data_IF_645593791296
#
_entry.id   IF_645593791296
#
_cell.length_a   1.000
_cell.length_b   1.000
_cell.length_c   1.000
_cell.angle_alpha   90.00
_cell.angle_beta   90.00
_cell.angle_gamma   90.00
#
_symmetry.space_group_name_H-M   'P 1'
#
loop_
_entity.id
_entity.type
_entity.pdbx_description
1 polymer ?
#
# COMPACT_ATOMS: atom_id res chain seq x y z
N UNK A 1 25.94 -9.66 5.16
CA UNK A 1 27.88 -9.43 5.93
C UNK A 1 28.75 -10.05 4.45
N UNK A 2 28.24 -11.26 3.97
CA UNK A 2 29.20 -12.07 2.96
C UNK A 2 28.83 -11.16 1.89
N UNK A 3 27.96 -10.84 1.31
CA UNK A 3 28.20 -9.95 0.07
C UNK A 3 29.05 -8.51 0.05
N UNK A 4 29.11 -7.46 1.33
CA UNK A 4 29.39 -7.14 1.53
C UNK A 4 31.14 -6.81 1.39
N UNK A 5 31.79 -8.03 1.75
CA UNK A 5 33.29 -8.49 2.24
C UNK A 5 33.68 -9.07 0.84
N UNK A 6 32.58 -9.57 0.06
CA UNK A 6 33.49 -10.25 -1.14
C UNK A 6 33.29 -9.07 -2.39
N UNK A 7 32.23 -8.01 -2.65
CA UNK A 7 31.98 -6.36 -3.40
C UNK A 7 33.40 -5.70 -2.69
N UNK A 8 33.84 -5.54 -1.52
CA UNK A 8 34.77 -4.90 -1.57
C UNK A 8 36.11 -5.27 -1.78
N UNK A 9 36.15 -6.70 -1.86
CA UNK A 9 37.18 -7.16 -2.41
C UNK A 9 37.74 -6.42 -3.74
N UNK A 10 36.39 -7.05 -5.02
CA UNK A 10 36.72 -6.60 -5.96
C UNK A 10 36.46 -4.92 -6.50
N UNK A 11 35.83 -4.20 -5.58
CA UNK A 11 35.32 -2.84 -5.45
C UNK A 11 36.85 -2.29 -5.50
N UNK A 12 37.81 -2.71 -4.51
CA UNK A 12 38.88 -2.22 -4.61
C UNK A 12 39.81 -1.91 -5.73
N UNK A 13 39.46 -2.49 -6.54
CA UNK A 13 40.35 -3.04 -7.66
C UNK A 13 39.93 -2.13 -8.97
N UNK A 14 38.95 -1.91 -8.80
CA UNK A 14 37.74 -1.14 -9.55
C UNK A 14 38.39 0.82 -10.09
N UNK A 15 38.76 0.84 -11.20
CA UNK A 15 39.45 2.45 -11.49
C UNK A 15 37.94 3.02 -11.84
N UNK A 16 37.18 2.93 -12.39
CA UNK A 16 35.96 3.41 -13.28
C UNK A 16 34.79 3.40 -12.84
N UNK A 17 34.24 2.40 -14.31
CA UNK A 17 32.41 1.85 -14.01
C UNK A 17 32.61 0.43 -13.77
N UNK A 18 31.80 0.11 -12.55
CA UNK A 18 31.76 -1.55 -12.46
C UNK A 18 30.24 -1.54 -13.25
N UNK A 19 30.03 -2.76 -14.14
CA UNK A 19 28.82 -2.82 -14.45
C UNK A 19 28.60 -4.47 -14.13
N UNK A 20 27.13 -5.02 -13.23
CA UNK A 20 26.82 -5.92 -12.84
C UNK A 20 25.39 -6.24 -13.10
N UNK A 21 25.22 -7.59 -13.40
CA UNK A 21 23.84 -7.67 -13.89
C UNK A 21 22.69 -7.99 -12.56
N UNK A 22 21.55 -7.12 -12.78
CA UNK A 22 20.80 -7.71 -11.59
C UNK A 22 19.85 -9.07 -11.54
N UNK A 23 18.79 -9.46 -10.48
CA UNK A 23 18.27 -10.65 -10.67
C UNK A 23 19.04 -11.45 -10.17
N UNK A 24 19.86 -11.99 -10.37
CA UNK A 24 20.85 -12.69 -10.08
C UNK A 24 21.16 -13.00 -8.52
N UNK A 25 21.19 -14.22 -7.73
CA UNK A 25 21.65 -14.69 -6.70
C UNK A 25 22.51 -15.91 -6.89
N UNK A 26 23.29 -16.21 -6.16
CA UNK A 26 23.55 -17.45 -5.47
C UNK A 26 23.54 -18.09 -4.59
N UNK A 27 22.83 -19.02 -4.11
CA UNK A 27 22.39 -20.09 -2.79
C UNK A 27 23.69 -20.51 -2.04
N UNK A 28 23.25 -21.04 -1.05
CA UNK A 28 24.56 -21.90 -0.13
C UNK A 28 25.09 -22.84 -0.61
N UNK A 29 24.58 -23.37 -1.66
CA UNK A 29 25.52 -24.37 -2.47
C UNK A 29 26.41 -23.73 -3.63
N UNK A 30 26.03 -22.47 -3.55
CA UNK A 30 27.25 -21.70 -4.88
C UNK A 30 26.32 -22.11 -6.53
N UNK A 31 24.95 -22.69 -6.24
CA UNK A 31 23.90 -22.27 -7.34
C UNK A 31 23.55 -21.40 -7.83
N UNK A 32 23.73 -21.05 -9.01
CA UNK A 32 22.38 -19.54 -9.55
C UNK A 32 21.62 -19.94 -9.17
N UNK A 33 20.96 -18.47 -8.75
CA UNK A 33 19.60 -18.90 -8.67
C UNK A 33 18.86 -17.20 -8.94
N UNK A 34 17.30 -17.18 -8.95
CA UNK A 34 17.22 -16.13 -9.50
C UNK A 34 16.41 -15.05 -8.05
N UNK A 35 16.42 -14.12 -8.11
CA UNK A 35 15.70 -12.74 -6.54
C UNK A 35 14.36 -13.15 -7.08
N UNK A 36 13.29 -13.31 -8.10
CA UNK A 36 12.09 -13.31 -8.28
C UNK A 36 12.00 -12.04 -8.25
N UNK A 37 10.79 -11.57 -8.83
CA UNK A 37 10.04 -10.32 -8.81
C UNK A 37 10.78 -9.22 -8.59
N UNK A 38 10.71 -7.90 -8.87
CA UNK A 38 11.74 -6.64 -8.92
C UNK A 38 13.02 -7.38 -8.67
N UNK A 39 13.54 -8.55 -8.94
CA UNK A 39 15.20 -9.08 -8.40
C UNK A 39 16.20 -7.75 -8.68
N UNK A 40 16.21 -7.40 -9.63
CA UNK A 40 17.16 -6.05 -10.63
C UNK A 40 16.76 -5.04 -9.31
N UNK A 41 15.92 -4.70 -8.89
CA UNK A 41 15.84 -3.21 -7.90
C UNK A 41 16.08 -3.60 -6.41
N UNK A 42 16.09 -5.08 -6.18
CA UNK A 42 16.71 -5.46 -5.24
C UNK A 42 18.20 -5.60 -5.44
N UNK A 43 18.88 -6.20 -6.21
CA UNK A 43 20.05 -6.41 -6.65
C UNK A 43 21.10 -4.45 -6.17
N UNK A 44 19.85 -3.44 -6.78
CA UNK A 44 20.78 -2.52 -6.91
C UNK A 44 20.94 -1.70 -5.71
N UNK A 45 19.64 -2.27 -4.78
CA UNK A 45 20.19 -1.79 -3.08
C UNK A 45 20.87 -1.90 -2.76
N UNK A 46 21.18 -3.96 -2.61
CA UNK A 46 22.37 -4.55 -2.20
C UNK A 46 23.33 -3.80 -2.55
N UNK A 47 23.77 -3.64 -3.87
CA UNK A 47 25.09 -3.09 -4.52
C UNK A 47 25.47 -1.77 -4.04
N UNK A 48 24.48 -1.22 -3.97
CA UNK A 48 24.11 0.56 -2.84
C UNK A 48 24.94 0.43 -1.84
N UNK A 49 24.44 -0.40 -0.71
CA UNK A 49 24.80 -0.58 0.44
C UNK A 49 25.95 -1.30 0.30
N UNK A 50 26.97 -2.32 0.19
CA UNK A 50 27.93 -2.74 -0.18
C UNK A 50 28.81 -2.06 -0.94
N UNK A 51 28.28 -0.81 -1.73
CA UNK A 51 29.51 0.09 -1.97
C UNK A 51 29.24 1.23 -0.95
N UNK A 52 28.37 1.53 -0.36
CA UNK A 52 28.41 2.78 0.43
C UNK A 52 28.41 4.20 0.11
N UNK A 53 27.48 3.89 -1.18
CA UNK A 53 26.79 4.73 -2.23
C UNK A 53 26.36 5.60 -1.50
N UNK A 54 26.66 7.06 -2.39
CA UNK A 54 25.52 8.15 -1.71
C UNK A 54 24.69 8.22 -1.89
N UNK A 55 23.58 8.09 -3.03
CA UNK A 55 22.36 7.40 -3.68
C UNK A 55 22.58 6.41 -4.32
N UNK A 56 21.15 5.77 -4.50
CA UNK A 56 21.14 4.49 -5.22
C UNK A 56 19.79 5.40 -6.16
N UNK A 57 19.93 4.97 -7.53
CA UNK A 57 19.02 5.49 -8.78
C UNK A 57 18.06 4.46 -9.57
N UNK A 58 17.08 4.35 -9.17
CA UNK A 58 15.78 3.23 -9.67
C UNK A 58 15.41 4.02 -11.48
N UNK A 59 16.32 3.66 -12.24
CA UNK A 59 15.54 3.55 -13.58
C UNK A 59 14.32 2.97 -14.29
N UNK A 60 13.26 3.23 -14.30
CA UNK A 60 11.80 2.71 -14.27
C UNK A 60 11.26 3.21 -16.00
N UNK A 61 9.70 2.81 -16.06
CA UNK A 61 9.02 3.60 -16.95
C UNK A 61 8.16 4.54 -16.38
N UNK A 62 8.40 4.98 -15.58
CA UNK A 62 7.36 5.95 -14.78
C UNK A 62 8.03 7.10 -14.38
N UNK A 63 8.23 8.47 -14.15
CA UNK A 63 8.42 9.66 -13.85
C UNK A 63 8.81 9.50 -12.03
N UNK A 64 8.07 8.67 -11.45
CA UNK A 64 8.35 8.50 -9.94
C UNK A 64 7.12 8.10 -9.49
N UNK A 65 7.07 8.50 -7.80
CA UNK A 65 5.74 7.88 -7.49
C UNK A 65 4.80 8.93 -6.58
N UNK A 66 3.07 8.42 -7.29
CA UNK A 66 2.33 9.44 -7.37
C UNK A 66 1.26 9.33 -6.22
N UNK A 67 0.79 10.54 -5.91
CA UNK A 67 -0.04 10.54 -4.67
C UNK A 67 -1.45 9.72 -5.10
N UNK A 68 -1.27 9.36 -6.40
CA UNK A 68 -2.66 7.94 -6.81
C UNK A 68 -2.68 7.64 -7.54
N UNK A 69 -2.87 6.57 -8.41
CA UNK A 69 -2.74 6.03 -9.77
C UNK A 69 -2.87 6.65 -10.78
N UNK A 70 -2.44 7.52 -11.68
CA UNK A 70 -2.44 8.10 -12.89
C UNK A 70 -3.59 7.42 -13.76
N UNK A 71 -3.52 6.22 -14.17
CA UNK A 71 -4.50 5.83 -14.38
C UNK A 71 -5.93 5.93 -14.46
N UNK A 72 -6.05 5.89 -12.82
CA UNK A 72 -7.69 6.17 -12.17
C UNK A 72 -7.49 7.69 -11.88
N UNK A 73 -6.69 8.39 -11.98
CA UNK A 73 -6.94 10.02 -11.35
C UNK A 73 -6.24 10.75 -12.73
N UNK A 74 -6.38 11.66 -13.40
CA UNK A 74 -6.18 12.30 -14.02
C UNK A 74 -5.59 13.50 -13.69
N UNK A 75 -5.68 13.98 -12.17
CA UNK A 75 -5.23 15.34 -11.58
C UNK A 75 -4.00 14.49 -10.55
N UNK A 76 -3.82 13.14 -10.73
CA UNK A 76 -2.77 12.78 -9.92
C UNK A 76 -1.52 13.35 -10.06
N UNK A 77 -0.91 13.95 -8.67
CA UNK A 77 0.41 14.50 -8.56
C UNK A 77 1.72 14.00 -8.61
N UNK A 78 2.51 14.10 -9.02
CA UNK A 78 4.29 13.32 -8.72
C UNK A 78 4.57 14.04 -7.13
N UNK A 79 5.07 12.76 -6.66
CA UNK A 79 5.81 13.57 -5.18
C UNK A 79 6.81 13.33 -5.15
N UNK A 80 7.45 14.66 -4.76
CA UNK A 80 8.63 14.55 -4.94
C UNK A 80 9.51 14.12 -3.99
N UNK A 81 9.26 13.86 -2.35
CA UNK A 81 10.06 13.06 -1.78
C UNK A 81 8.70 12.14 -0.86
N UNK A 82 9.16 11.14 -0.24
CA UNK A 82 8.76 10.33 0.83
C UNK A 82 9.94 9.71 1.76
N UNK A 83 9.20 9.43 2.76
CA UNK A 83 9.90 8.90 3.70
C UNK A 83 10.15 7.38 3.33
N UNK A 84 11.15 6.67 3.87
CA UNK A 84 11.37 4.93 3.75
C UNK A 84 10.34 4.19 4.16
N UNK A 85 9.97 5.00 5.10
CA UNK A 85 8.64 3.87 5.42
C UNK A 85 7.36 4.40 4.77
N UNK A 86 7.06 5.82 4.44
CA UNK A 86 5.83 6.18 3.60
C UNK A 86 5.59 5.03 1.87
N UNK A 87 7.29 4.89 1.58
CA UNK A 87 7.73 4.32 0.18
C UNK A 87 7.12 2.64 0.91
N UNK A 88 7.69 2.50 1.82
CA UNK A 88 7.01 0.82 2.12
C UNK A 88 5.67 0.64 2.23
N UNK A 89 5.04 1.48 2.51
CA UNK A 89 3.24 1.37 2.89
C UNK A 89 3.03 1.42 1.50
N UNK A 90 3.47 2.57 0.69
CA UNK A 90 2.85 2.32 -0.77
C UNK A 90 3.38 1.52 -1.79
N UNK A 91 4.32 0.83 -1.27
CA UNK A 91 4.48 -0.32 -1.99
C UNK A 91 4.31 -1.77 -1.48
N UNK A 92 3.56 -1.63 -0.52
CA UNK A 92 2.85 -2.84 -0.13
C UNK A 92 1.15 -2.65 -0.25
N UNK A 93 0.93 -1.54 -0.74
CA UNK A 93 -0.53 -1.54 -1.04
C UNK A 93 -0.72 -0.94 -2.33
N UNK A 94 -0.33 -1.67 -3.04
CA UNK A 94 -0.52 -1.48 -4.77
C UNK A 94 0.48 -0.53 -5.40
N UNK A 95 1.25 0.57 -4.66
CA UNK A 95 1.84 1.17 -5.77
C UNK A 95 3.09 0.64 -6.03
N UNK A 96 2.93 0.23 -7.21
CA UNK A 96 3.97 -1.06 -7.78
C UNK A 96 5.45 -0.38 -8.86
N UNK A 97 5.45 1.22 -7.87
CA UNK A 97 6.70 1.65 -8.59
C UNK A 97 8.14 0.87 -8.14
N UNK A 98 7.94 0.40 -6.71
CA UNK A 98 9.51 -0.19 -5.68
C UNK A 98 8.35 -1.59 -5.28
N UNK A 99 9.53 -2.81 -5.35
CA UNK A 99 8.94 -3.33 -4.22
C UNK A 99 9.68 -3.18 -2.68
N UNK A 100 8.50 -3.61 -1.73
CA UNK A 100 9.03 -3.28 -0.19
C UNK A 100 10.46 -3.96 -0.23
N UNK A 101 11.03 -4.95 -0.62
CA UNK A 101 12.20 -5.54 -0.39
C UNK A 101 13.11 -4.71 -0.56
N UNK A 102 13.05 -4.28 -2.09
CA UNK A 102 14.29 -2.71 -2.24
C UNK A 102 14.62 -1.66 -1.40
N UNK A 103 13.76 -1.27 -0.49
CA UNK A 103 13.52 -0.22 0.30
C UNK A 103 14.30 -0.52 1.90
N UNK A 104 14.03 -1.86 1.91
CA UNK A 104 14.58 -2.53 3.38
C UNK A 104 15.72 -2.44 3.66
N UNK A 105 17.09 -2.75 2.64
CA UNK A 105 18.56 -2.79 2.64
C UNK A 105 18.98 -1.42 2.70
N UNK A 106 18.46 -0.54 1.86
CA UNK A 106 18.67 1.31 1.56
C UNK A 106 17.82 1.84 2.59
N UNK A 107 16.87 1.69 3.31
CA UNK A 107 16.66 2.33 4.45
C UNK A 107 17.16 1.47 5.89
N UNK A 108 17.95 0.69 5.98
CA UNK A 108 18.78 0.27 7.61
C UNK A 108 19.98 0.84 6.81
N UNK A 109 20.75 1.10 5.90
CA UNK A 109 22.11 2.15 5.49
C UNK A 109 21.64 3.07 5.32
N UNK A 110 20.25 3.85 5.61
CA UNK A 110 20.06 5.22 5.15
C UNK A 110 20.41 6.01 4.08
N UNK A 111 21.03 5.05 2.97
CA UNK A 111 21.15 5.58 1.67
C UNK A 111 19.72 6.19 0.99
N UNK A 112 19.70 7.40 -0.22
CA UNK A 112 18.88 7.92 -0.29
C UNK A 112 18.20 7.18 -1.62
N UNK A 113 17.27 6.78 -1.85
CA UNK A 113 17.21 6.16 -3.11
C UNK A 113 16.09 7.48 -4.03
N UNK A 114 16.46 7.51 -5.38
CA UNK A 114 15.88 8.20 -6.15
C UNK A 114 15.29 7.27 -7.58
N UNK A 115 14.13 7.70 -7.50
CA UNK A 115 13.31 6.95 -8.72
C UNK A 115 13.11 7.86 -9.95
N UNK A 116 13.72 7.49 -11.13
CA UNK A 116 13.90 7.98 -12.31
C UNK A 116 13.31 7.51 -13.80
N UNK A 117 12.68 8.30 -14.40
CA UNK A 117 11.89 7.72 -15.81
C UNK A 117 13.15 7.75 -16.99
N UNK A 118 13.05 6.62 -17.46
CA UNK A 118 14.35 6.05 -18.55
C UNK A 118 13.79 6.92 -20.20
N UNK A 119 12.38 7.56 -19.83
CA UNK A 119 11.95 7.84 -20.87
C UNK A 119 11.18 9.19 -21.11
N UNK A 120 11.78 9.31 -19.79
CA UNK A 120 11.53 11.02 -19.48
C UNK A 120 12.71 12.03 -18.50
N UNK A 121 14.22 11.39 -18.65
CA UNK A 121 14.73 11.89 -17.66
C UNK A 121 15.03 13.16 -17.22
N UNK A 122 14.96 14.17 -17.46
CA UNK A 122 14.15 15.56 -17.30
C UNK A 122 13.18 15.54 -16.07
N UNK A 123 12.60 14.44 -16.23
CA UNK A 123 11.96 14.65 -14.71
C UNK A 123 12.25 14.88 -13.75
N UNK A 124 11.89 15.06 -12.12
CA UNK A 124 12.48 15.57 -11.06
C UNK A 124 12.59 14.16 -10.10
N UNK A 125 12.00 13.37 -10.96
CA UNK A 125 12.03 12.23 -10.15
C UNK A 125 11.20 11.82 -8.60
N UNK A 126 11.34 11.28 -7.67
CA UNK A 126 10.78 11.08 -6.60
C UNK A 126 11.91 11.14 -5.38
N UNK A 127 12.15 11.66 -4.65
CA UNK A 127 13.38 10.99 -3.80
C UNK A 127 13.05 10.28 -2.71
N UNK A 128 13.43 9.05 -1.94
CA UNK A 128 12.91 8.57 -1.16
C UNK A 128 14.19 8.43 -0.21
N UNK A 129 14.29 8.98 1.20
CA UNK A 129 15.05 9.32 2.11
C UNK A 129 14.48 9.08 3.61
N UNK A 130 15.68 9.74 4.36
CA UNK A 130 15.04 9.55 5.91
C UNK A 130 14.57 11.38 6.31
N UNK A 131 14.64 12.11 5.75
CA UNK A 131 14.13 13.41 6.32
C UNK A 131 12.92 13.88 6.60
N UNK A 132 12.25 14.22 7.44
CA UNK A 132 11.26 14.71 8.01
C UNK A 132 10.98 15.77 7.03
N UNK A 133 10.17 15.63 5.95
CA UNK A 133 9.13 16.57 5.15
C UNK A 133 8.38 17.34 6.92
N UNK A 134 8.97 18.38 6.99
CA UNK A 134 7.71 19.14 7.91
C UNK A 134 6.70 19.95 7.52
N UNK A 135 6.36 19.24 6.52
CA UNK A 135 4.85 19.28 6.02
C UNK A 135 4.18 17.69 6.37
N UNK A 136 3.59 17.30 7.62
CA UNK A 136 2.63 16.61 7.99
C UNK A 136 1.39 16.81 6.98
N UNK A 137 1.53 15.83 6.03
CA UNK A 137 0.30 15.71 5.01
C UNK A 137 0.39 13.97 4.60
N UNK A 138 -0.98 13.91 4.76
CA UNK A 138 -1.43 12.28 4.19
C UNK A 138 -0.51 12.81 2.40
N UNK A 139 0.53 11.64 2.05
CA UNK A 139 1.24 11.57 0.99
C UNK A 139 0.38 11.03 -0.07
N UNK A 140 -0.84 10.24 0.21
CA UNK A 140 -0.71 8.94 -1.27
C UNK A 140 -1.95 8.65 -0.94
N UNK A 141 -2.98 7.66 -2.04
CA UNK A 141 -3.92 6.93 -1.80
C UNK A 141 -3.69 6.13 -2.64
N UNK A 142 -3.04 4.79 -2.22
CA UNK A 142 -3.19 3.86 -3.13
C UNK A 142 -4.22 2.40 -2.86
N UNK A 143 -4.31 1.75 -3.70
CA UNK A 143 -4.95 0.51 -3.30
C UNK A 143 -4.58 -0.80 -4.10
N UNK A 144 -5.13 -1.70 -3.17
CA UNK A 144 -4.63 -3.54 -4.08
C UNK A 144 -5.65 -4.25 -4.07
N UNK A 145 -6.29 -4.68 -5.38
CA UNK A 145 -7.40 -5.42 -6.20
C UNK A 145 -7.18 -6.69 -6.11
N UNK A 146 -8.42 -7.74 -6.34
CA UNK A 146 -8.50 -9.19 -6.24
C UNK A 146 -8.13 -9.87 -4.87
N UNK A 147 -8.51 -9.63 -3.65
CA UNK A 147 -8.77 -10.00 -2.68
C UNK A 147 -9.56 -10.99 -2.12
N UNK A 148 -9.53 -11.70 -1.15
CA UNK A 148 -10.96 -12.57 -0.66
C UNK A 148 -10.33 -12.47 0.55
N UNK A 149 -11.73 -11.69 1.83
CA UNK A 149 -11.07 -11.89 3.09
C UNK A 149 -12.06 -13.32 3.42
N UNK A 150 -10.84 -14.00 4.53
CA UNK A 150 -11.13 -15.16 5.08
C UNK A 150 -11.48 -14.89 6.58
N UNK A 151 -12.35 -15.14 7.17
CA UNK A 151 -12.88 -15.46 8.52
C UNK A 151 -13.44 -16.76 8.93
N UNK A 152 -12.65 -16.88 10.51
CA UNK A 152 -12.65 -17.99 10.89
C UNK A 152 -13.11 -17.45 12.77
N UNK A 153 -14.49 -17.96 12.78
CA UNK A 153 -15.32 -17.74 13.86
C UNK A 153 -15.94 -18.61 14.51
N UNK A 154 -16.30 -17.75 15.57
CA UNK A 154 -16.49 -19.43 16.83
C UNK A 154 -16.55 -19.46 18.01
N UNK A 155 -17.68 -20.22 18.83
CA UNK A 155 -17.15 -19.79 20.48
C UNK A 155 -15.83 -20.80 20.88
N UNK A 156 -15.36 -21.11 20.46
CA UNK A 156 -14.01 -22.05 20.28
C UNK A 156 -12.82 -20.51 19.85
N UNK A 157 -12.82 -19.50 19.45
CA UNK A 157 -12.13 -19.00 19.69
C UNK A 157 -11.99 -18.44 20.56
N UNK A 158 -12.71 -17.86 21.01
CA UNK A 158 -12.63 -17.17 22.63
C UNK A 158 -12.30 -17.57 23.87
N UNK A 159 -11.24 -16.95 24.25
CA UNK A 159 -10.29 -17.66 25.32
C UNK A 159 -9.25 -19.28 25.08
N UNK A 160 -9.09 -19.62 23.72
CA UNK A 160 -8.31 -20.81 23.14
C UNK A 160 -6.90 -20.02 23.49
N UNK A 161 -6.22 -20.60 23.73
CA UNK A 161 -4.85 -19.85 23.95
C UNK A 161 -4.23 -21.03 21.86
N UNK A 162 -3.81 -20.11 21.69
CA UNK A 162 -2.86 -20.07 20.00
C UNK A 162 -4.29 -20.65 19.00
N UNK A 163 -5.07 -20.20 19.09
CA UNK A 163 -5.97 -20.25 17.76
C UNK A 163 -5.34 -19.34 16.54
N UNK A 164 -5.04 -18.24 17.17
CA UNK A 164 -4.29 -17.27 15.77
C UNK A 164 -3.26 -18.27 15.39
N UNK A 165 -2.29 -18.56 16.29
CA UNK A 165 -1.17 -19.20 16.13
C UNK A 165 -1.48 -20.46 14.93
N UNK A 166 -2.13 -21.30 14.97
CA UNK A 166 -2.83 -22.07 13.93
C UNK A 166 -3.44 -21.57 12.83
N UNK A 167 -4.21 -20.51 12.94
CA UNK A 167 -4.49 -20.17 11.81
C UNK A 167 -3.48 -19.44 10.50
N UNK A 168 -2.20 -18.67 11.08
CA UNK A 168 -1.38 -18.28 11.22
C UNK A 168 -0.23 -18.99 10.25
N UNK A 169 0.18 -20.49 11.21
CA UNK A 169 0.80 -21.59 10.65
C UNK A 169 0.77 -22.48 9.61
N UNK A 170 -1.33 -22.45 9.66
CA UNK A 170 -1.68 -23.20 8.50
C UNK A 170 -0.73 -22.20 7.03
N UNK A 171 -1.46 -21.22 7.08
CA UNK A 171 -1.27 -19.97 6.32
C UNK A 171 0.21 -20.08 5.55
N UNK A 172 0.85 -19.88 6.60
CA UNK A 172 3.05 -19.83 6.27
C UNK A 172 3.00 -21.51 5.89
N UNK A 173 2.47 -23.08 5.78
CA UNK A 173 2.83 -24.10 5.48
C UNK A 173 2.63 -24.25 4.06
N UNK A 174 1.51 -23.62 3.84
CA UNK A 174 0.66 -23.36 2.05
C UNK A 174 1.45 -22.37 1.44
N UNK A 175 3.10 -21.25 1.94
CA UNK A 175 3.09 -20.36 1.16
C UNK A 175 2.19 -18.62 1.21
N UNK A 176 0.99 -19.10 1.49
CA UNK A 176 0.11 -17.94 1.53
C UNK A 176 0.35 -16.50 2.28
N UNK A 177 1.05 -15.71 1.62
CA UNK A 177 0.75 -14.56 2.64
C UNK A 177 -0.66 -13.44 2.56
N UNK A 178 -0.38 -13.47 3.93
CA UNK A 178 -1.66 -12.75 4.64
C UNK A 178 -1.36 -10.68 3.98
N UNK A 179 -2.22 -10.15 3.53
CA UNK A 179 -2.19 -8.65 3.08
C UNK A 179 -2.57 -7.73 4.17
N UNK A 180 -3.75 -8.50 5.12
CA UNK A 180 -4.53 -7.65 6.25
C UNK A 180 -5.00 -8.55 7.27
N UNK A 181 -4.57 -7.60 8.14
CA UNK A 181 -5.13 -8.77 9.44
C UNK A 181 -6.28 -8.05 10.28
N UNK A 182 -7.71 -8.48 10.61
CA UNK A 182 -8.01 -7.54 11.54
C UNK A 182 -9.05 -8.89 12.84
N UNK A 183 -8.56 -8.50 14.22
CA UNK A 183 -9.49 -9.57 14.79
C UNK A 183 -10.19 -8.48 15.82
N UNK A 184 -11.34 -8.92 15.88
CA UNK A 184 -12.67 -8.27 16.83
C UNK A 184 -12.33 -8.50 18.26
N UNK A 185 -12.20 -7.51 18.86
CA UNK A 185 -11.86 -7.08 20.50
C UNK A 185 -12.61 -8.30 21.42
N UNK A 186 -13.39 -9.32 20.60
CA UNK A 186 -14.40 -9.97 21.53
C UNK A 186 -13.29 -11.76 21.34
N UNK A 187 -12.14 -11.82 21.12
CA UNK A 187 -11.68 -12.90 20.42
C UNK A 187 -12.38 -13.89 19.77
N UNK A 188 -13.71 -13.34 19.13
CA UNK A 188 -14.66 -14.43 18.21
C UNK A 188 -13.97 -14.65 17.41
N UNK A 189 -13.19 -13.73 16.38
CA UNK A 189 -13.19 -13.39 15.15
C UNK A 189 -11.77 -13.00 14.93
N UNK A 190 -11.24 -13.68 13.92
CA UNK A 190 -9.90 -13.74 13.34
C UNK A 190 -10.35 -13.39 11.59
N UNK A 191 -10.21 -12.18 11.36
CA UNK A 191 -10.69 -12.07 9.62
C UNK A 191 -9.00 -11.65 8.70
N UNK A 192 -9.26 -12.28 7.81
CA UNK A 192 -7.52 -11.48 7.01
C UNK A 192 -7.89 -11.61 5.68
N UNK A 193 -7.07 -10.53 5.20
CA UNK A 193 -7.25 -11.00 3.31
C UNK A 193 -6.28 -11.68 2.53
N UNK A 194 -6.32 -12.29 1.69
CA UNK A 194 -5.20 -12.84 1.15
C UNK A 194 -5.60 -12.72 -0.69
N UNK A 195 -4.53 -12.78 -1.34
CA UNK A 195 -5.52 -12.95 -2.52
C UNK A 195 -6.04 -13.80 -3.03
N UNK A 196 -6.99 -13.65 -3.90
CA UNK A 196 -8.26 -14.03 -4.53
C UNK A 196 -7.74 -15.53 -5.35
N UNK A 197 -6.53 -15.80 -5.89
CA UNK A 197 -5.76 -16.47 -6.41
C UNK A 197 -5.49 -18.06 -5.36
N UNK A 198 -5.38 -17.53 -4.11
CA UNK A 198 -5.08 -18.74 -2.74
C UNK A 198 -5.96 -18.90 -2.08
N UNK A 199 -7.69 -18.56 -2.63
CA UNK A 199 -8.37 -18.42 -1.55
C UNK A 199 -8.94 -20.06 -1.54
N UNK A 200 -8.80 -20.95 -3.01
CA UNK A 200 -9.44 -22.53 -2.62
C UNK A 200 -8.47 -22.98 -1.86
N UNK A 201 -7.13 -23.03 -1.99
CA UNK A 201 -6.00 -23.85 -1.20
C UNK A 201 -6.15 -23.25 0.99
N UNK A 202 -6.05 -22.00 0.91
CA UNK A 202 -6.98 -21.71 1.98
C UNK A 202 -7.72 -22.22 2.59
N UNK A 203 -8.62 -22.06 2.31
CA UNK A 203 -10.18 -22.51 2.79
C UNK A 203 -9.73 -24.54 2.65
N UNK A 204 -9.25 -24.91 2.24
CA UNK A 204 -9.01 -26.48 2.31
C UNK A 204 -8.10 -26.75 3.26
N UNK A 205 -7.08 -25.77 3.14
CA UNK A 205 -5.98 -25.82 4.34
C UNK A 205 -6.33 -25.75 5.84
N UNK A 206 -7.19 -24.97 6.10
CA UNK A 206 -7.84 -24.75 7.23
C UNK A 206 -8.82 -25.33 7.55
N UNK A 207 -9.94 -26.10 6.35
CA UNK A 207 -10.83 -27.12 6.70
C UNK A 207 -10.07 -28.33 7.50
N UNK A 208 -8.84 -28.49 7.09
CA UNK A 208 -8.54 -29.74 7.44
C UNK A 208 -7.86 -29.45 9.02
N UNK A 209 -6.77 -28.00 9.06
CA UNK A 209 -6.27 -27.95 9.92
C UNK A 209 -7.25 -27.61 11.65
N UNK A 210 -8.96 -27.76 10.98
CA UNK A 210 -9.85 -27.21 12.20
C UNK A 210 -10.98 -28.02 11.85
N UNK A 211 -10.71 -29.25 11.53
CA UNK A 211 -11.68 -30.58 10.79
C UNK A 211 -12.40 -30.79 12.74
N UNK A 212 -11.75 -31.25 13.66
CA UNK A 212 -12.00 -31.50 14.64
C UNK A 212 -13.21 -30.15 15.23
N UNK A 213 -12.48 -28.86 15.44
CA UNK A 213 -13.32 -27.89 15.92
C UNK A 213 -14.56 -27.47 14.97
N UNK A 214 -14.77 -27.65 13.91
CA UNK A 214 -15.78 -27.68 12.92
C UNK A 214 -17.25 -28.59 13.01
N UNK A 215 -16.02 -29.71 13.21
CA UNK A 215 -17.35 -31.04 13.28
C UNK A 215 -18.16 -31.08 14.99
N UNK A 216 -17.28 -30.47 15.86
CA UNK A 216 -17.84 -30.18 17.08
C UNK A 216 -19.02 -28.83 17.11
N UNK A 217 -18.87 -28.14 16.35
CA UNK A 217 -19.45 -27.02 16.50
C UNK A 217 -18.45 -25.31 17.31
N UNK A 218 -17.93 -25.90 17.67
CA UNK A 218 -16.67 -24.68 18.19
C UNK A 218 -16.17 -23.74 17.33
N UNK A 219 -16.10 -23.87 16.07
CA UNK A 219 -15.86 -23.15 15.08
C UNK A 219 -17.14 -23.22 13.69
N UNK A 220 -17.45 -21.80 13.17
CA UNK A 220 -18.64 -21.78 12.68
C UNK A 220 -17.86 -22.13 11.25
N UNK A 221 -18.81 -22.74 9.85
CA UNK A 221 -18.21 -22.83 8.79
C UNK A 221 -17.28 -21.60 8.13
N UNK A 222 -16.17 -21.80 7.94
CA UNK A 222 -15.33 -20.65 7.06
C UNK A 222 -16.13 -19.77 6.05
N UNK A 223 -15.72 -17.92 6.34
CA UNK A 223 -16.52 -17.40 5.50
C UNK A 223 -15.92 -16.96 4.51
N UNK A 224 -15.91 -17.15 3.31
CA UNK A 224 -14.78 -16.65 2.23
C UNK A 224 -15.95 -15.31 1.40
N UNK A 225 -15.26 -14.13 1.49
CA UNK A 225 -15.67 -12.99 0.53
C UNK A 225 -14.54 -12.81 -0.12
N UNK A 226 -14.85 -13.19 -1.30
CA UNK A 226 -14.15 -12.31 -2.54
C UNK A 226 -14.67 -10.90 -3.11
N UNK A 227 -13.75 -10.90 -4.17
CA UNK A 227 -13.87 -9.55 -5.38
C UNK A 227 -13.59 -8.14 -4.41
N UNK A 228 -12.83 -8.22 -3.30
CA UNK A 228 -12.58 -7.00 -2.39
C UNK A 228 -11.57 -6.26 -2.92
N UNK A 229 -11.28 -5.19 -2.63
CA UNK A 229 -10.06 -4.14 -2.91
C UNK A 229 -9.41 -3.77 -1.18
N UNK A 230 -8.51 -3.16 -0.83
CA UNK A 230 -8.03 -2.86 -0.04
C UNK A 230 -7.61 -0.95 -0.63
N UNK A 231 -8.49 -0.05 -0.07
CA UNK A 231 -7.93 0.99 0.23
C UNK A 231 -7.01 1.98 0.94
N UNK A 232 -6.02 2.93 0.67
CA UNK A 232 -4.68 2.96 1.97
C UNK A 232 -4.81 4.40 1.70
N UNK A 233 -5.15 5.08 2.73
CA UNK A 233 -4.57 6.50 2.68
C UNK A 233 -3.25 6.77 3.36
N UNK A 234 -2.26 7.03 3.04
CA UNK A 234 -0.15 6.68 3.42
C UNK A 234 -0.06 8.05 3.54
N UNK A 235 0.67 8.45 4.73
CA UNK A 235 1.31 9.52 5.14
C UNK A 235 1.83 9.62 6.29
N UNK A 236 3.32 9.88 6.70
CA UNK A 236 4.00 10.29 7.99
C UNK A 236 3.27 11.14 8.96
N UNK A 237 2.40 12.38 7.98
CA UNK A 237 1.98 13.35 8.78
C UNK A 237 0.74 13.10 9.17
N UNK A 238 -0.25 12.00 9.24
CA UNK A 238 -1.05 11.21 10.02
C UNK A 238 -1.04 11.41 11.38
N UNK A 239 0.12 10.90 11.63
CA UNK A 239 0.29 10.81 13.29
C UNK A 239 0.38 12.35 13.74
N UNK A 240 -0.83 11.90 14.75
CA UNK A 240 -0.81 13.47 15.51
C UNK A 240 -1.74 14.38 15.12
N UNK A 241 -1.93 14.05 13.60
CA UNK A 241 -3.26 15.04 12.84
C UNK A 241 -4.64 14.31 13.22
N UNK A 242 -5.48 15.19 13.91
CA UNK A 242 -7.10 15.06 14.34
C UNK A 242 -7.89 15.32 13.17
N UNK A 243 -8.62 14.43 13.01
CA UNK A 243 -9.64 14.56 11.93
C UNK A 243 -9.04 13.40 10.69
N UNK A 244 -8.10 13.19 10.30
CA UNK A 244 -7.83 12.74 9.09
C UNK A 244 -8.49 10.97 8.64
N UNK A 245 -8.66 10.22 9.75
CA UNK A 245 -9.63 9.28 9.78
C UNK A 245 -11.10 9.94 9.16
N UNK A 246 -11.50 10.91 9.93
CA UNK A 246 -12.93 11.55 9.50
C UNK A 246 -13.29 11.83 8.38
N UNK A 247 -12.49 12.37 7.90
CA UNK A 247 -12.13 12.87 6.40
C UNK A 247 -12.28 11.82 5.36
N UNK A 248 -11.47 10.75 5.73
CA UNK A 248 -10.98 9.16 4.99
C UNK A 248 -12.67 9.12 5.35
N UNK A 249 -13.16 8.82 6.31
CA UNK A 249 -14.82 8.07 5.78
C UNK A 249 -16.22 8.61 5.62
N UNK A 250 -15.75 9.96 6.08
CA UNK A 250 -17.10 10.82 5.48
C UNK A 250 -16.51 10.64 3.98
N UNK A 251 -15.26 10.87 3.33
CA UNK A 251 -15.01 10.45 1.56
C UNK A 251 -15.26 9.20 1.31
N UNK A 252 -15.38 7.77 1.86
CA UNK A 252 -15.91 7.00 1.61
C UNK A 252 -17.74 6.57 1.92
N UNK A 253 -18.21 7.62 2.51
CA UNK A 253 -19.52 7.49 2.81
C UNK A 253 -20.41 8.18 1.40
N UNK A 254 -19.95 9.67 1.01
CA UNK A 254 -19.58 10.26 0.10
C UNK A 254 -19.79 9.51 -1.11
N UNK A 255 -18.72 8.69 -1.26
CA UNK A 255 -18.80 7.55 -2.54
C UNK A 255 -19.67 6.72 -2.55
N UNK A 256 -20.83 6.37 -1.67
CA UNK A 256 -21.28 5.18 -1.57
C UNK A 256 -20.46 4.01 -1.25
N UNK A 257 -19.81 3.80 -0.50
CA UNK A 257 -19.35 2.80 -0.37
C UNK A 257 -19.24 2.36 0.71
N UNK A 258 -19.58 1.12 1.16
CA UNK A 258 -19.37 0.46 2.14
C UNK A 258 -18.17 -0.35 3.11
N UNK A 259 -17.99 0.08 4.14
CA UNK A 259 -16.13 -0.36 4.61
C UNK A 259 -16.89 -2.34 5.63
N UNK A 260 -16.02 -2.97 4.70
CA UNK A 260 -15.89 -3.96 5.22
C UNK A 260 -15.10 -4.60 6.73
N UNK A 261 -14.01 -4.11 6.30
CA UNK A 261 -12.89 -4.16 7.41
C UNK A 261 -12.01 -2.77 7.18
N UNK A 262 -11.84 -2.44 8.40
CA UNK A 262 -10.41 -1.49 8.91
C UNK A 262 -8.86 -2.13 9.39
N UNK A 263 -8.18 -1.62 8.93
CA UNK A 263 -6.87 -1.58 9.86
C UNK A 263 -5.82 -0.70 10.35
N UNK A 264 -5.79 -0.36 11.01
CA UNK A 264 -4.99 1.24 11.29
C UNK A 264 -3.80 0.64 12.22
N UNK A 265 -2.12 0.75 12.21
CA UNK A 265 -1.80 0.50 12.99
C UNK A 265 -1.38 1.14 14.07
N UNK A 266 -0.45 0.97 14.82
CA UNK A 266 -0.28 1.92 16.23
C UNK A 266 1.30 3.06 15.69
N UNK A 267 1.60 3.26 14.23
CA UNK A 267 2.01 4.09 13.94
C UNK A 267 1.49 5.26 13.08
N UNK A 268 0.40 5.19 12.74
CA UNK A 268 -0.41 5.66 12.69
C UNK A 268 -0.28 6.56 10.60
N UNK A 269 0.78 5.78 10.29
CA UNK A 269 0.98 6.00 8.74
C UNK A 269 0.40 5.51 7.73
N UNK A 270 -0.74 4.77 7.89
CA UNK A 270 -1.90 4.18 7.14
C UNK A 270 -2.68 3.97 7.79
N UNK A 271 -3.84 4.05 6.79
CA UNK A 271 -5.66 3.56 7.39
C UNK A 271 -5.82 2.95 6.36
N UNK A 272 -6.18 1.70 6.07
CA UNK A 272 -6.75 1.09 5.36
C UNK A 272 -8.07 0.07 5.66
N UNK A 273 -8.83 0.30 4.63
CA UNK A 273 -10.31 0.14 4.46
C UNK A 273 -10.41 -1.07 3.62
N UNK A 274 -10.88 -2.33 3.85
CA UNK A 274 -11.19 -3.09 2.95
C UNK A 274 -12.86 -3.15 2.29
N UNK A 275 -13.33 -2.88 0.84
CA UNK A 275 -14.52 -2.52 0.68
C UNK A 275 -14.38 -3.60 -0.60
N UNK A 276 -15.93 -3.40 -1.39
CA UNK A 276 -16.10 -4.30 -2.59
C UNK A 276 -15.21 -3.68 -3.96
N UNK A 277 -14.92 -4.34 -4.81
CA UNK A 277 -13.54 -4.50 -5.68
C UNK A 277 -14.21 -2.97 -6.68
N UNK A 278 -16.07 -3.28 -6.66
CA UNK A 278 -16.30 -2.74 -8.29
C UNK A 278 -16.62 -1.09 -7.92
N UNK A 279 -16.16 -0.68 -6.22
CA UNK A 279 -16.26 0.64 -5.76
C UNK A 279 -15.47 1.16 -5.55
N UNK A 280 -13.90 0.40 -5.58
CA UNK A 280 -12.67 1.31 -5.88
C UNK A 280 -12.59 2.08 -6.33
N UNK A 281 -12.49 2.52 -7.11
CA UNK A 281 -12.11 3.66 -8.20
C UNK A 281 -13.26 4.89 -7.54
N UNK A 282 -14.21 4.29 -7.22
CA UNK A 282 -15.07 5.76 -6.51
C UNK A 282 -14.60 6.31 -5.46
N UNK A 283 -14.17 5.17 -4.63
CA UNK A 283 -13.35 5.33 -3.54
C UNK A 283 -12.32 6.45 -3.88
N UNK A 284 -11.29 5.75 -4.68
CA UNK A 284 -9.77 6.82 -4.47
C UNK A 284 -10.62 8.06 -5.02
N UNK A 285 -11.50 8.05 -6.45
CA UNK A 285 -11.55 9.54 -6.85
C UNK A 285 -12.17 10.50 -6.02
N UNK A 286 -13.16 10.19 -5.08
CA UNK A 286 -13.65 11.15 -3.77
C UNK A 286 -12.44 11.26 -2.86
N UNK A 287 -11.87 10.23 -2.44
CA UNK A 287 -11.09 10.46 -1.25
C UNK A 287 -9.50 12.09 -1.80
N UNK A 288 -9.41 10.84 -3.04
CA UNK A 288 -8.57 11.94 -3.84
C UNK A 288 -8.58 13.32 -3.75
N UNK A 289 -10.14 14.06 -4.16
CA UNK A 289 -10.05 15.03 -4.53
C UNK A 289 -10.23 15.88 -3.06
N UNK A 290 -11.13 14.80 -1.80
CA UNK A 290 -11.02 15.24 -0.24
C UNK A 290 -10.23 16.27 0.43
N UNK A 291 -8.61 15.12 -0.44
CA UNK A 291 -7.36 15.14 0.11
C UNK A 291 -6.75 16.17 -0.40
N UNK A 292 -6.31 16.41 -1.72
CA UNK A 292 -5.42 16.55 -2.70
C UNK A 292 -6.17 17.86 -3.66
N UNK A 293 -7.13 17.65 -3.93
CA UNK A 293 -7.81 18.75 -4.43
C UNK A 293 -7.61 20.37 -3.79
N UNK A 294 -6.90 21.12 -4.19
CA UNK A 294 -6.61 22.57 -3.48
C UNK A 294 -7.80 23.54 -3.90
N UNK A 295 -8.90 22.90 -4.42
CA UNK A 295 -10.43 24.36 -5.15
C UNK A 295 -10.82 24.25 -3.76
N UNK A 296 -10.81 25.25 -3.30
CA UNK A 296 -11.83 25.63 -1.85
C UNK A 296 -13.89 25.09 -2.12
N UNK A 297 -14.27 24.25 -2.00
CA UNK A 297 -15.25 24.64 -2.29
C UNK A 297 -15.80 25.39 -1.37
N UNK A 298 -17.01 26.16 -1.64
CA UNK A 298 -17.77 26.81 -1.09
C UNK A 298 -18.89 26.47 -1.26
N UNK A 299 -19.91 26.21 -0.02
CA UNK A 299 -21.40 25.86 0.14
C UNK A 299 -22.10 27.15 0.34
N UNK A 300 -22.53 27.19 -1.02
CA UNK A 300 -23.57 28.54 -1.37
C UNK A 300 -25.03 27.95 -0.65
N UNK A 301 -25.96 28.47 -0.02
CA UNK A 301 -27.08 28.58 0.29
C UNK A 301 -27.40 30.01 -0.06
N UNK A 302 -28.86 29.66 -1.21
CA UNK A 302 -29.44 30.53 -1.59
C UNK A 302 -30.96 30.32 -1.25
N UNK A 303 -31.03 31.59 -0.56
CA UNK A 303 -32.95 31.53 -0.22
C UNK A 303 -33.26 32.30 -0.49
N UNK A 304 -34.73 31.50 -0.91
CA UNK A 304 -35.45 32.23 -1.98
C UNK A 304 -34.56 31.96 -3.50
N UNK A 305 -36.09 31.30 -4.63
CA UNK A 305 -35.51 31.47 -6.17
C UNK A 305 -36.64 31.89 -6.98
N UNK A 306 -36.78 33.55 -6.24
CA UNK A 306 -37.35 34.56 -7.31
C UNK A 306 -36.58 34.74 -8.43
N UNK A 307 -37.33 35.76 -9.19
CA UNK A 307 -36.55 36.32 -10.15
C UNK A 307 -35.15 36.46 -10.29
N UNK A 308 -34.31 37.38 -9.14
CA UNK A 308 -33.22 37.60 -8.70
C UNK A 308 -32.52 36.00 -8.68
N UNK A 309 -32.78 35.09 -7.65
CA UNK A 309 -31.94 33.69 -6.89
C UNK A 309 -32.02 32.82 -8.28
N UNK A 310 -33.09 32.80 -9.50
CA UNK A 310 -33.16 32.44 -10.84
C UNK A 310 -32.22 32.85 -11.25
N UNK A 311 -31.80 33.97 -11.67
CA UNK A 311 -30.91 34.49 -12.49
C UNK A 311 -29.52 33.97 -11.91
N UNK A 312 -29.02 34.10 -10.92
CA UNK A 312 -28.18 33.97 -10.01
C UNK A 312 -27.27 32.49 -10.53
N UNK A 313 -28.68 31.45 -10.58
CA UNK A 313 -28.12 30.10 -10.23
C UNK A 313 -28.17 29.77 -11.93
N UNK A 314 -28.20 30.55 -12.81
CA UNK A 314 -28.31 30.75 -14.48
C UNK A 314 -27.01 31.13 -14.64
N UNK A 315 -26.63 32.13 -13.56
CA UNK A 315 -25.09 32.51 -14.23
C UNK A 315 -24.01 31.97 -13.72
N UNK A 316 -24.30 31.43 -12.13
CA UNK A 316 -23.34 30.12 -11.64
C UNK A 316 -23.04 28.95 -12.47
N UNK A 317 -24.12 28.62 -13.73
CA UNK A 317 -24.37 27.12 -14.37
C UNK A 317 -23.59 27.85 -15.60
N UNK A 318 -23.67 28.67 -16.22
CA UNK A 318 -23.27 29.06 -17.22
C UNK A 318 -21.20 29.67 -16.80
N UNK A 319 -21.11 30.16 -16.17
CA UNK A 319 -19.70 30.08 -15.24
C UNK A 319 -18.96 29.26 -15.36
N UNK A 320 -19.68 28.03 -14.57
CA UNK A 320 -19.28 27.13 -14.29
C UNK A 320 -17.72 26.29 -14.96
N UNK A 321 -17.46 26.75 -15.92
CA UNK A 321 -16.67 25.73 -16.98
C UNK A 321 -15.31 27.12 -16.25
N UNK A 322 -15.81 28.26 -16.46
CA UNK A 322 -14.14 29.43 -15.95
C UNK A 322 -14.12 29.15 -14.63
N UNK A 323 -14.66 28.26 -13.76
CA UNK A 323 -14.50 28.46 -11.85
C UNK A 323 -14.66 27.05 -12.04
N UNK A 324 -14.26 26.64 -12.60
CA UNK A 324 -13.53 25.27 -12.62
C UNK A 324 -11.90 25.39 -12.70
#
# INVERSE_FOLDING_TARGET
VLCKEEFQKVYAELENIALMPGFIGVDSQEQVTTLGRNGSDYSAAVLAVCAQAECCEIWTDVDGVYNADPRLIKDARLLDYLSYQEAMELSYFGASVLHPKTIGPIAQYHIPCLIKNTGNPEAPGTLIGNENDQQKRVKAISNLDNLTMVNVSGPGMKGMVGMASRVFATMSRENISLVLISQSSSEYCISFCIYTADAAQAEQSLKEEFELELLNGLLEPLELKSELSIVSLVGDGMHHQRGVAAKFFSSLAQARVNVVAIAQDSSERSISVVIEQRKCTDAIKVSHQNFFSHRPTIDVFLIGCGVVGSELIEQISRQQPALK
#
